data_IF_838982850570
#
_entry.id   IF_838982850570
#
_cell.length_a   1.000
_cell.length_b   1.000
_cell.length_c   1.000
_cell.angle_alpha   90.00
_cell.angle_beta   90.00
_cell.angle_gamma   90.00
#
_symmetry.space_group_name_H-M   'P 1'
#
loop_
_entity.id
_entity.type
_entity.pdbx_description
1 polymer ?
#
# COMPACT_ATOMS: atom_id res chain seq x y z
N UNK A 1 -19.28 9.33 -12.72
CA UNK A 1 -18.15 8.79 -11.93
C UNK A 1 -16.98 9.04 -12.02
N UNK A 2 -16.19 10.03 -10.58
CA UNK A 2 -14.76 10.02 -11.06
C UNK A 2 -13.95 9.21 -11.12
N UNK A 3 -13.69 8.65 -12.66
CA UNK A 3 -12.32 7.66 -12.39
C UNK A 3 -11.41 7.95 -11.76
N UNK A 4 -10.98 7.28 -11.00
CA UNK A 4 -9.66 7.45 -10.36
C UNK A 4 -8.30 6.79 -11.19
N UNK A 5 -7.52 7.66 -11.47
CA UNK A 5 -6.12 6.76 -12.28
C UNK A 5 -5.15 6.93 -11.31
N UNK A 6 -4.27 6.03 -11.58
CA UNK A 6 -3.18 5.50 -10.65
C UNK A 6 -1.82 6.72 -11.43
N UNK A 7 -1.14 7.80 -10.81
CA UNK A 7 -0.40 8.46 -10.91
C UNK A 7 1.07 8.03 -11.08
N UNK A 8 1.54 7.95 -12.13
CA UNK A 8 3.11 7.66 -12.07
C UNK A 8 4.41 8.89 -11.67
N UNK A 9 5.29 8.37 -11.48
CA UNK A 9 6.07 6.64 -11.53
C UNK A 9 6.38 5.42 -10.34
N UNK A 10 5.43 5.07 -10.85
CA UNK A 10 5.77 3.42 -10.41
C UNK A 10 7.01 2.83 -10.59
N UNK A 11 7.91 2.38 -9.48
CA UNK A 11 9.49 2.10 -9.96
C UNK A 11 8.74 0.76 -10.58
N UNK A 12 9.29 0.08 -11.41
CA UNK A 12 8.74 -1.31 -12.13
C UNK A 12 9.30 -2.36 -11.21
N UNK A 13 10.57 -2.51 -10.76
CA UNK A 13 11.44 -3.39 -9.53
C UNK A 13 9.90 -3.66 -8.73
N UNK A 14 9.83 -2.50 -8.10
CA UNK A 14 8.51 -2.49 -6.60
C UNK A 14 7.18 -3.06 -7.18
N UNK A 15 6.85 -2.90 -8.39
CA UNK A 15 5.95 -3.62 -8.72
C UNK A 15 5.86 -5.28 -9.36
N UNK A 16 6.99 -5.50 -9.67
CA UNK A 16 7.27 -6.68 -9.30
C UNK A 16 7.46 -7.46 -8.38
N UNK A 17 8.51 -7.11 -7.14
CA UNK A 17 8.35 -7.27 -6.36
C UNK A 17 6.80 -7.55 -5.34
N UNK A 18 6.13 -6.93 -5.48
CA UNK A 18 4.40 -7.10 -5.08
C UNK A 18 4.06 -8.02 -5.82
N UNK A 19 3.87 -8.44 -7.00
CA UNK A 19 3.70 -9.74 -7.88
C UNK A 19 3.65 -10.90 -7.27
N UNK A 20 5.01 -10.97 -6.98
CA UNK A 20 5.55 -12.29 -6.67
C UNK A 20 5.05 -12.37 -5.17
N UNK A 21 4.28 -11.76 -4.26
CA UNK A 21 3.77 -11.49 -3.09
C UNK A 21 2.66 -12.26 -2.91
N UNK A 22 1.65 -13.20 -1.97
CA UNK A 22 0.78 -13.93 -1.85
C UNK A 22 -0.11 -12.78 -1.83
N UNK A 23 -1.61 -13.65 -1.89
CA UNK A 23 -2.96 -12.90 -1.51
C UNK A 23 -3.37 -11.24 -1.75
N UNK A 24 -3.16 -10.32 -1.25
CA UNK A 24 -3.92 -9.35 -1.53
C UNK A 24 -2.64 -7.74 -1.74
N UNK A 25 -1.40 -8.75 -1.71
CA UNK A 25 -0.34 -7.41 -1.37
C UNK A 25 -0.06 -6.78 -2.73
N UNK A 26 -0.45 -6.75 -4.15
CA UNK A 26 -0.57 -6.41 -4.79
C UNK A 26 -1.91 -5.10 -5.14
N UNK A 27 -2.75 -5.32 -4.72
CA UNK A 27 -3.87 -5.08 -4.48
C UNK A 27 -3.48 -3.62 -3.89
N UNK A 28 -3.11 -3.86 -2.14
CA UNK A 28 -3.23 -3.14 -1.15
C UNK A 28 -2.03 -2.09 -1.73
N UNK A 29 -1.01 -3.06 -2.29
CA UNK A 29 0.59 -2.23 -2.97
C UNK A 29 -0.54 -0.82 -3.94
N UNK A 30 -1.15 -0.75 -4.83
CA UNK A 30 -1.72 0.10 -5.94
C UNK A 30 -2.60 0.86 -4.87
N UNK A 31 -3.30 0.08 -3.61
CA UNK A 31 -4.33 1.47 -3.22
C UNK A 31 -3.43 2.54 -2.30
N UNK A 32 -1.78 2.27 -2.02
CA UNK A 32 -1.00 2.88 -1.39
C UNK A 32 -0.47 3.76 -2.34
N UNK A 33 0.16 3.39 -3.57
CA UNK A 33 0.13 4.19 -4.68
C UNK A 33 -0.62 5.47 -4.96
N UNK A 34 -2.05 5.01 -4.74
CA UNK A 34 -2.88 5.76 -5.21
C UNK A 34 -2.93 7.06 -4.36
N UNK A 35 -3.39 6.72 -3.26
CA UNK A 35 -3.08 7.65 -1.89
C UNK A 35 -1.97 8.27 -1.69
N UNK A 36 -0.69 7.79 -1.97
CA UNK A 36 0.27 8.44 -1.80
C UNK A 36 0.78 9.85 -2.71
N UNK A 37 0.16 9.42 -4.66
CA UNK A 37 -0.12 10.27 -5.60
C UNK A 37 -1.48 11.21 -5.39
N UNK A 38 -2.17 11.14 -4.87
CA UNK A 38 -2.94 11.89 -4.62
C UNK A 38 -2.86 13.16 -3.32
N UNK A 39 -1.90 12.07 -2.39
CA UNK A 39 -1.68 13.07 -1.27
C UNK A 39 -0.57 13.89 -1.34
N UNK A 40 0.22 13.37 -2.24
CA UNK A 40 1.71 13.87 -2.58
C UNK A 40 2.86 13.66 -1.64
N UNK A 41 2.74 12.44 -0.86
CA UNK A 41 3.12 12.53 -0.04
C UNK A 41 3.59 10.68 0.64
N UNK A 42 4.81 10.38 0.51
CA UNK A 42 5.24 8.64 0.43
C UNK A 42 4.53 8.00 1.74
N UNK A 43 4.42 8.84 2.66
CA UNK A 43 3.77 8.39 4.16
C UNK A 43 1.97 8.50 3.97
N UNK A 44 1.81 7.96 4.17
CA UNK A 44 -0.04 7.63 4.41
C UNK A 44 -0.81 6.91 5.32
N UNK A 45 -1.82 7.31 5.69
CA UNK A 45 -2.57 6.57 6.79
C UNK A 45 -3.54 5.57 5.77
N UNK A 46 -3.40 4.51 6.12
CA UNK A 46 -4.21 3.60 5.84
C UNK A 46 -5.47 2.83 6.23
N UNK A 47 -6.98 3.05 6.02
CA UNK A 47 -7.95 2.41 6.89
C UNK A 47 -8.46 1.53 5.52
N UNK A 48 -7.66 0.11 6.65
CA UNK A 48 -8.06 -1.03 6.10
C UNK A 48 -9.46 -1.27 5.82
N UNK A 49 -10.59 -0.60 6.33
CA UNK A 49 -11.88 -1.34 6.61
C UNK A 49 -12.52 -0.50 5.31
N UNK A 50 -11.76 0.64 4.47
CA UNK A 50 -12.49 1.21 3.15
C UNK A 50 -11.83 0.42 1.67
N UNK A 51 -11.02 -0.39 2.26
CA UNK A 51 -10.50 -1.34 0.92
C UNK A 51 -11.75 -2.61 0.58
N UNK A 52 -11.65 -2.90 -1.01
CA UNK A 52 -12.48 -3.55 -1.02
C UNK A 52 -12.10 -4.79 -0.85
N UNK A 53 -10.88 -5.47 0.23
CA UNK A 53 -10.78 -6.31 0.49
C UNK A 53 -11.09 -6.63 2.32
N UNK A 54 -10.93 -8.57 2.68
CA UNK A 54 -11.01 -8.72 3.61
C UNK A 54 -10.28 -7.61 4.85
N UNK A 55 -10.53 -7.00 6.09
CA UNK A 55 -9.43 -6.52 6.57
C UNK A 55 -8.21 -7.33 7.07
N UNK A 56 -8.50 -8.31 7.73
CA UNK A 56 -7.70 -9.36 7.76
C UNK A 56 -6.53 -10.41 6.52
N UNK A 57 -7.18 -9.56 5.76
CA UNK A 57 -6.23 -10.30 3.86
C UNK A 57 -5.28 -9.26 3.85
N UNK A 58 -6.13 -7.58 3.97
CA UNK A 58 -5.19 -6.53 3.94
C UNK A 58 -4.10 -6.08 4.83
N UNK A 59 -4.16 -6.50 6.06
CA UNK A 59 -3.45 -6.60 7.35
C UNK A 59 -2.09 -7.61 6.67
N UNK A 60 -2.58 -8.63 6.27
CA UNK A 60 -1.63 -9.92 5.98
C UNK A 60 -0.69 -9.10 4.72
N UNK A 61 -1.35 -8.57 3.90
CA UNK A 61 -0.78 -8.18 2.72
C UNK A 61 -0.10 -7.00 2.90
N UNK A 62 -0.21 -6.27 3.99
CA UNK A 62 0.97 -4.73 4.93
C UNK A 62 1.89 -5.79 5.48
N UNK A 63 2.09 -6.69 6.06
CA UNK A 63 3.06 -7.46 6.46
C UNK A 63 3.64 -7.66 5.77
N UNK A 64 3.32 -9.03 4.29
CA UNK A 64 3.85 -9.28 3.75
C UNK A 64 5.19 -8.10 2.63
N UNK A 65 4.17 -6.89 2.07
CA UNK A 65 5.03 -6.23 1.75
C UNK A 65 6.17 -5.59 2.89
N UNK A 66 6.17 -5.15 3.58
CA UNK A 66 6.67 -4.67 4.90
C UNK A 66 7.96 -5.83 5.04
N UNK A 67 7.72 -6.94 5.27
CA UNK A 67 8.68 -8.39 4.99
C UNK A 67 9.43 -7.73 3.74
N UNK A 68 8.86 -7.74 2.77
CA UNK A 68 9.49 -7.73 1.27
C UNK A 68 10.30 -6.65 0.93
N UNK A 69 10.43 -5.59 2.15
CA UNK A 69 10.87 -3.82 2.36
C UNK A 69 10.32 -3.31 1.26
N UNK A 70 9.12 -3.14 0.77
CA UNK A 70 8.62 -2.31 -0.26
C UNK A 70 7.59 -1.17 0.54
N UNK A 71 7.37 -1.30 1.77
CA UNK A 71 7.01 -0.42 2.72
C UNK A 71 7.96 -0.37 4.29
N UNK A 72 7.25 0.47 4.94
CA UNK A 72 7.67 0.36 6.30
C UNK A 72 5.85 0.58 6.92
N UNK A 73 5.51 0.25 8.44
CA UNK A 73 4.50 0.17 8.88
C UNK A 73 4.33 0.90 10.08
N UNK A 74 4.01 2.22 10.22
CA UNK A 74 3.59 2.41 12.04
C UNK A 74 2.42 2.10 11.99
N UNK A 75 2.39 0.82 13.16
CA UNK A 75 1.08 0.37 13.90
C UNK A 75 1.04 0.91 15.09
N UNK A 76 -0.13 1.70 15.46
CA UNK A 76 -0.23 1.99 17.15
C UNK A 76 -2.01 1.22 17.30
N UNK A 77 -1.96 0.64 18.69
CA UNK A 77 -3.66 0.11 19.15
C UNK A 77 -4.56 1.13 18.71
N UNK A 78 -5.26 0.84 18.30
CA UNK A 78 -6.59 1.25 18.30
C UNK A 78 -6.67 2.65 16.67
N UNK A 79 -5.37 2.49 16.35
CA UNK A 79 -5.39 3.56 15.01
C UNK A 79 -5.08 2.75 13.56
N UNK A 80 -5.19 3.84 12.81
CA UNK A 80 -5.12 2.98 11.71
C UNK A 80 -3.79 3.32 11.10
N UNK A 81 -3.35 2.14 10.54
CA UNK A 81 -1.44 1.75 10.19
C UNK A 81 -1.22 3.33 9.52
N UNK A 82 -0.28 3.60 9.79
CA UNK A 82 0.81 4.62 9.15
C UNK A 82 1.49 3.97 7.98
N UNK A 83 1.42 4.13 6.81
CA UNK A 83 1.89 3.48 5.86
C UNK A 83 3.39 3.82 5.01
N UNK A 84 5.15 3.77 5.39
CA UNK A 84 5.57 4.64 4.33
C UNK A 84 6.02 3.98 3.01
N UNK A 85 5.91 4.46 1.83
CA UNK A 85 6.85 3.69 0.34
C UNK A 85 7.61 4.00 1.08
N UNK A 86 8.87 2.68 0.56
CA UNK A 86 10.05 2.55 0.71
C UNK A 86 11.18 3.14 -0.83
N UNK A 87 11.74 3.92 -1.33
CA UNK A 87 11.92 4.37 -2.27
C UNK A 87 11.43 4.90 -3.33
N UNK A 88 10.25 5.38 -3.03
CA UNK A 88 9.59 6.41 -3.81
C UNK A 88 10.64 7.55 -4.55
N UNK A 89 10.62 7.52 -5.81
CA UNK A 89 11.33 8.61 -7.44
C UNK A 89 10.31 9.70 -6.78
#
# INVERSE_FOLDING_TARGET
MDVKFLKGPIPWPWLLAAVHLRGSALAVGVHLWLWSGIRKSPTVPLNLSRLPIPRAAASRALRDLEEAGLIRVDQKRGQKPVVTIVNRP
#
